data_IF_508402065076
#
_entry.id   IF_508402065076
#
_cell.length_a   1.000
_cell.length_b   1.000
_cell.length_c   1.000
_cell.angle_alpha   90.00
_cell.angle_beta   90.00
_cell.angle_gamma   90.00
#
_symmetry.space_group_name_H-M   'P 1'
#
loop_
_entity.id
_entity.type
_entity.pdbx_description
1 polymer ?
#
# COMPACT_ATOMS: atom_id res chain seq x y z
N UNK A 1 14.96 -4.29 -15.83
CA UNK A 1 14.08 -4.62 -15.15
C UNK A 1 12.56 -3.57 -14.69
N UNK A 2 11.45 -3.65 -14.97
CA UNK A 2 10.76 -2.86 -14.79
C UNK A 2 10.40 -2.05 -13.90
N UNK A 3 10.33 -1.24 -13.86
CA UNK A 3 10.05 -0.21 -12.56
C UNK A 3 8.47 -0.12 -11.89
N UNK A 4 8.22 -0.22 -10.95
CA UNK A 4 6.98 -0.85 -10.04
C UNK A 4 6.99 0.12 -9.07
N UNK A 5 5.33 0.79 -8.94
CA UNK A 5 4.96 1.56 -7.58
C UNK A 5 3.87 0.57 -6.98
N UNK A 6 4.29 0.61 -5.88
CA UNK A 6 3.21 -0.07 -4.23
C UNK A 6 2.14 0.66 -4.56
N UNK A 7 0.93 0.20 -4.58
CA UNK A 7 0.03 1.09 -3.88
C UNK A 7 -1.31 0.10 -2.68
N UNK A 8 -1.03 0.63 -1.54
CA UNK A 8 -2.25 0.12 -0.48
C UNK A 8 -3.04 0.81 -0.24
N UNK A 9 -4.50 0.07 -0.84
CA UNK A 9 -6.18 0.75 0.17
C UNK A 9 -6.13 0.31 1.28
N UNK A 10 -6.37 0.91 2.02
CA UNK A 10 -6.87 0.78 3.28
C UNK A 10 -8.37 1.54 4.10
N UNK A 11 -9.25 0.39 5.20
CA UNK A 11 -9.91 1.75 5.56
C UNK A 11 -10.27 1.44 7.00
N UNK A 12 -9.72 1.71 7.73
CA UNK A 12 -9.29 1.52 9.69
C UNK A 12 -8.84 0.65 9.97
N UNK A 13 -8.69 -0.75 9.30
CA UNK A 13 -8.07 -1.76 10.01
C UNK A 13 -6.71 -2.10 10.19
N UNK A 14 -6.28 -1.50 11.29
CA UNK A 14 -4.79 -0.68 11.45
C UNK A 14 -4.31 -2.63 11.67
N UNK A 15 -4.60 -3.38 12.59
CA UNK A 15 -4.06 -4.58 12.29
C UNK A 15 -3.81 -5.67 11.00
N UNK A 16 -4.76 -5.40 10.60
CA UNK A 16 -4.62 -6.39 9.61
C UNK A 16 -3.38 -5.77 8.37
N UNK A 17 -3.57 -4.74 8.36
CA UNK A 17 -3.02 -3.29 7.43
C UNK A 17 -1.06 -3.78 8.67
N UNK A 18 -0.94 -3.65 9.19
CA UNK A 18 0.39 -3.97 9.82
C UNK A 18 0.88 -5.14 9.58
N UNK A 19 0.03 -6.26 9.37
CA UNK A 19 0.28 -8.07 9.29
C UNK A 19 0.38 -7.85 7.78
N UNK A 20 0.06 -7.14 6.61
CA UNK A 20 0.33 -7.10 5.56
C UNK A 20 1.47 -6.56 5.42
N UNK A 21 1.76 -5.67 5.78
CA UNK A 21 2.86 -4.60 5.50
C UNK A 21 4.31 -5.65 6.21
N UNK A 22 3.89 -5.94 7.35
CA UNK A 22 5.34 -6.62 7.80
C UNK A 22 5.45 -7.80 7.01
N UNK A 23 4.55 -9.00 6.47
CA UNK A 23 4.70 -9.93 5.56
C UNK A 23 5.58 -9.13 4.57
N UNK A 24 4.55 -7.66 3.55
CA UNK A 24 5.36 -7.48 2.41
C UNK A 24 6.74 -7.50 2.60
N UNK A 25 7.49 -6.73 3.34
CA UNK A 25 8.46 -5.83 3.82
C UNK A 25 9.41 -7.36 4.04
N UNK A 26 9.10 -8.36 4.65
CA UNK A 26 10.15 -9.36 5.30
C UNK A 26 9.76 -10.31 3.80
N UNK A 27 8.94 -10.55 3.05
CA UNK A 27 9.08 -11.31 1.79
C UNK A 27 9.60 -10.80 0.21
N UNK A 28 9.61 -9.43 0.46
CA UNK A 28 9.50 -8.96 -1.07
C UNK A 28 11.18 -8.74 -1.30
N UNK A 29 11.50 -8.99 -2.62
CA UNK A 29 12.86 -9.17 -3.12
C UNK A 29 12.62 -8.23 -4.44
N UNK A 30 11.73 -7.72 -4.59
CA UNK A 30 11.80 -7.25 -5.90
C UNK A 30 11.69 -5.72 -5.82
N UNK A 31 12.81 -4.92 -6.39
CA UNK A 31 12.88 -3.76 -6.34
C UNK A 31 11.51 -2.29 -6.34
N UNK A 32 10.78 -1.59 -5.55
CA UNK A 32 9.85 -1.06 -5.88
C UNK A 32 10.36 0.44 -5.57
N UNK A 33 10.01 1.22 -6.03
CA UNK A 33 10.39 2.75 -6.96
C UNK A 33 9.85 3.59 -5.67
N UNK A 34 8.29 3.72 -5.82
CA UNK A 34 7.53 4.32 -4.82
C UNK A 34 6.47 3.08 -3.84
N UNK A 35 5.86 3.66 -2.63
CA UNK A 35 4.72 3.16 -2.34
C UNK A 35 4.09 3.98 -1.63
N UNK A 36 2.25 3.74 -1.96
CA UNK A 36 2.26 4.51 -1.53
C UNK A 36 0.96 3.86 -0.73
N UNK A 37 0.62 4.41 0.61
CA UNK A 37 -0.68 3.89 1.59
C UNK A 37 -1.79 4.65 1.13
N UNK A 38 -2.94 4.87 0.92
CA UNK A 38 -4.25 5.46 0.95
C UNK A 38 -4.94 4.94 2.29
N UNK A 39 -5.54 5.74 3.30
CA UNK A 39 -6.26 5.22 4.43
C UNK A 39 -7.65 5.86 4.12
N UNK A 40 -9.05 5.46 3.84
CA UNK A 40 -9.88 6.26 3.97
C UNK A 40 -11.11 6.02 5.21
N UNK A 41 -10.51 6.06 6.24
CA UNK A 41 -11.02 5.78 7.31
C UNK A 41 -11.75 6.76 7.77
N UNK A 42 -11.44 8.12 7.64
CA UNK A 42 -11.62 8.99 8.59
C UNK A 42 -11.48 9.35 9.43
N UNK A 43 -10.53 8.78 10.55
CA UNK A 43 -10.13 8.37 11.89
C UNK A 43 -8.85 8.84 12.03
N UNK A 44 -8.99 9.72 12.75
CA UNK A 44 -7.73 10.27 13.25
C UNK A 44 -6.50 9.72 13.74
N UNK A 45 -6.98 8.82 15.12
CA UNK A 45 -6.36 8.02 15.60
C UNK A 45 -5.74 6.72 14.57
N UNK A 46 -6.50 6.16 13.48
CA UNK A 46 -6.21 5.47 12.85
C UNK A 46 -4.81 6.00 11.90
N UNK A 47 -5.08 7.09 11.70
CA UNK A 47 -4.34 8.12 10.87
C UNK A 47 -2.68 8.21 11.50
N UNK A 48 -3.25 8.46 13.28
CA UNK A 48 -1.60 8.84 13.93
C UNK A 48 -1.33 7.51 13.93
N UNK A 49 -1.76 6.27 14.14
CA UNK A 49 -1.20 5.05 14.44
C UNK A 49 -0.24 4.72 13.04
N UNK A 50 -0.55 4.61 12.05
CA UNK A 50 -0.26 4.33 10.45
C UNK A 50 0.56 5.56 10.53
N UNK A 51 0.75 6.67 10.99
CA UNK A 51 1.86 7.14 10.54
C UNK A 51 3.50 7.12 11.19
N UNK A 52 3.12 6.53 12.59
CA UNK A 52 3.59 6.17 14.02
C UNK A 52 5.00 5.35 13.19
N UNK A 53 4.17 3.73 12.34
CA UNK A 53 4.49 2.93 12.12
C UNK A 53 5.36 3.04 10.65
N UNK A 54 4.78 3.75 10.07
CA UNK A 54 4.76 3.75 8.30
C UNK A 54 5.32 4.65 7.77
N UNK A 55 5.25 5.82 8.47
CA UNK A 55 5.53 6.91 7.97
C UNK A 55 6.81 7.72 7.10
N UNK A 56 8.27 6.65 7.95
CA UNK A 56 9.21 6.42 6.92
C UNK A 56 9.63 6.12 6.14
N UNK A 57 8.14 4.89 5.70
CA UNK A 57 8.70 4.08 4.58
C UNK A 57 8.06 4.24 3.46
N UNK A 58 6.52 4.65 3.56
CA UNK A 58 5.45 4.89 2.71
C UNK A 58 5.21 6.49 2.44
N UNK A 59 4.46 6.51 1.14
CA UNK A 59 3.93 7.98 1.24
C UNK A 59 2.31 7.93 1.69
N UNK A 60 2.00 8.70 2.81
CA UNK A 60 0.98 8.38 3.53
C UNK A 60 0.05 9.22 2.53
N UNK A 61 -1.36 8.60 1.91
CA UNK A 61 -2.52 9.54 1.49
C UNK A 61 -3.60 9.15 2.18
N UNK A 62 -4.22 10.37 3.53
CA UNK A 62 -5.52 10.10 4.29
C UNK A 62 -6.04 11.33 3.69
N UNK A 63 -7.46 10.48 3.54
CA UNK A 63 -8.36 10.98 2.42
C UNK A 63 -9.30 12.21 4.06
N UNK A 64 -9.31 12.85 3.42
CA UNK A 64 -10.00 14.58 4.05
C UNK A 64 -11.92 13.98 4.33
N UNK A 65 -11.90 13.27 3.12
CA UNK A 65 -13.68 12.91 3.18
C UNK A 65 -13.70 11.38 2.69
N UNK A 66 -14.51 10.60 3.11
CA UNK A 66 -14.84 9.33 2.42
C UNK A 66 -15.41 9.41 1.02
N UNK A 67 -14.47 8.89 0.45
CA UNK A 67 -13.75 8.36 -1.14
C UNK A 67 -14.45 7.18 -1.71
N UNK A 68 -14.18 6.08 -0.64
CA UNK A 68 -14.21 4.81 -1.20
C UNK A 68 -12.89 3.97 -2.02
N UNK A 69 -13.49 3.14 -2.04
CA UNK A 69 -11.84 2.13 -2.51
C UNK A 69 -11.82 2.27 -4.22
N UNK A 70 -12.84 2.43 -4.85
CA UNK A 70 -12.81 2.53 -6.35
C UNK A 70 -12.01 4.13 -6.56
N UNK A 71 -12.24 4.76 -6.16
CA UNK A 71 -12.81 6.79 -5.81
C UNK A 71 -10.83 6.41 -5.14
N UNK A 72 -10.60 6.01 -4.38
CA UNK A 72 -9.18 5.88 -3.86
C UNK A 72 -7.99 5.80 -4.70
N UNK A 73 -8.52 4.38 -5.15
CA UNK A 73 -7.62 3.66 -6.27
C UNK A 73 -7.21 4.88 -7.47
N UNK A 74 -8.51 5.14 -7.92
CA UNK A 74 -8.29 5.90 -9.54
C UNK A 74 -7.45 7.31 -8.78
N UNK A 75 -7.66 7.77 -7.67
CA UNK A 75 -6.93 9.16 -6.94
C UNK A 75 -5.47 9.14 -7.19
N UNK A 76 -5.15 7.68 -6.55
CA UNK A 76 -3.72 7.64 -6.43
C UNK A 76 -3.23 7.14 -7.28
N UNK A 77 -3.64 6.49 -8.60
CA UNK A 77 -2.89 5.82 -10.09
C UNK A 77 -2.74 6.85 -10.25
N UNK A 78 -3.49 8.57 -10.74
CA UNK A 78 -2.97 9.44 -11.05
C UNK A 78 -1.26 9.49 -10.43
N UNK A 79 -1.32 9.46 -9.87
CA UNK A 79 -0.14 9.86 -8.78
C UNK A 79 1.30 9.07 -9.32
N UNK A 80 0.91 7.81 -10.44
CA UNK A 80 2.11 6.88 -10.42
C UNK A 80 2.77 6.91 -11.59
N UNK A 81 3.88 6.96 -11.81
CA UNK A 81 4.69 7.32 -12.70
C UNK A 81 5.56 6.14 -13.29
N UNK A 82 5.60 4.83 -13.18
CA UNK A 82 6.00 3.79 -13.15
C UNK A 82 4.90 3.05 -14.16
N UNK A 83 5.64 2.17 -15.32
CA UNK A 83 4.45 1.49 -16.41
C UNK A 83 3.85 0.36 -15.51
N UNK A 84 4.38 -0.12 -14.56
CA UNK A 84 3.56 -1.16 -13.59
C UNK A 84 3.06 -0.71 -12.20
N UNK A 85 2.00 -1.21 -11.96
CA UNK A 85 1.37 -0.66 -10.62
C UNK A 85 1.19 -2.47 -10.14
N UNK A 86 1.89 -2.62 -8.22
CA UNK A 86 1.57 -3.63 -8.18
C UNK A 86 0.42 -3.17 -6.87
N UNK A 87 -0.81 -3.91 -6.89
CA UNK A 87 -1.85 -3.03 -5.83
C UNK A 87 -2.23 -4.26 -5.23
N UNK A 88 -2.10 -4.07 -3.36
CA UNK A 88 -2.32 -4.64 -2.29
C UNK A 88 -3.26 -3.93 -1.96
N UNK A 89 -4.13 -5.16 -1.15
CA UNK A 89 -4.91 -4.66 -0.03
C UNK A 89 -4.78 -4.87 1.52
N UNK A 90 -5.33 -4.17 2.14
CA UNK A 90 -4.84 -4.56 3.74
C UNK A 90 -5.33 -5.55 4.36
N UNK A 91 -5.55 -6.78 3.82
CA UNK A 91 -5.81 -8.23 4.09
C UNK A 91 -5.11 -9.13 3.81
N UNK A 92 -3.96 -8.58 2.70
CA UNK A 92 -3.19 -10.13 2.37
C UNK A 92 -2.11 -9.99 2.88
N UNK A 93 -1.82 -11.37 3.01
CA UNK A 93 -0.38 -11.98 3.97
C UNK A 93 0.61 -12.85 2.83
N UNK A 94 1.93 -12.47 2.74
CA UNK A 94 3.18 -12.85 1.80
C UNK A 94 3.94 -13.69 2.86
N UNK A 95 3.94 -14.84 2.12
CA UNK A 95 4.50 -16.16 2.69
C UNK A 95 6.05 -16.66 1.90
N UNK A 96 5.83 -16.32 0.67
CA UNK A 96 7.27 -16.54 -0.03
C UNK A 96 7.92 -15.46 -0.86
N UNK A 97 9.17 -15.45 -1.18
CA UNK A 97 9.60 -14.67 -1.73
C UNK A 97 9.45 -14.51 -3.79
N UNK A 98 10.12 -13.88 -4.25
CA UNK A 98 9.80 -13.99 -5.97
C UNK A 98 8.36 -13.84 -5.76
N UNK A 99 7.26 -13.33 -5.19
CA UNK A 99 5.78 -13.11 -5.65
C UNK A 99 5.85 -12.37 -6.87
N UNK A 100 6.34 -11.30 -6.79
CA UNK A 100 6.07 -10.04 -7.83
C UNK A 100 7.18 -10.61 -8.96
N UNK A 101 8.21 -11.26 -9.13
CA UNK A 101 8.37 -12.05 -10.08
C UNK A 101 7.88 -12.98 -10.76
N UNK A 102 6.99 -13.66 -10.40
CA UNK A 102 6.09 -14.34 -10.49
C UNK A 102 4.63 -13.95 -11.18
N UNK A 103 4.38 -12.59 -10.63
CA UNK A 103 3.32 -11.86 -10.97
C UNK A 103 3.44 -11.55 -13.06
N UNK A 104 4.54 -11.01 -12.84
CA UNK A 104 5.32 -10.41 -13.87
C UNK A 104 5.60 -11.82 -15.31
N UNK A 105 5.29 -13.13 -15.30
CA UNK A 105 5.23 -13.93 -16.12
C UNK A 105 4.61 -14.43 -17.19
#
# INVERSE_FOLDING_TARGET
MKKITFVLTSCGRVELLNKTLDSFFNYNDYEIEEMFLVEDSLNQNVYEDIKKKWGGKLTLLFNKKKRGQIKSIVETYKLVKTPLIFHCEDDWIYTRKNFIKDCLK
#
